data_IF_099024675580
#
_entry.id   IF_099024675580
#
_cell.length_a   1.000
_cell.length_b   1.000
_cell.length_c   1.000
_cell.angle_alpha   90.00
_cell.angle_beta   90.00
_cell.angle_gamma   90.00
#
_symmetry.space_group_name_H-M   'P 1'
#
loop_
_entity.id
_entity.type
_entity.pdbx_description
1 polymer ?
#
# COMPACT_ATOMS: atom_id res chain seq x y z
N UNK A 1 -15.01 -9.22 2.49
CA UNK A 1 -13.23 -9.36 2.02
C UNK A 1 -13.17 -9.21 0.52
N UNK A 2 -13.58 -8.29 0.11
CA UNK A 2 -13.54 -7.92 -1.29
C UNK A 2 -12.85 -6.63 -1.79
N UNK A 3 -13.07 -6.00 -0.58
CA UNK A 3 -12.05 -4.80 -0.26
C UNK A 3 -11.01 -4.48 -0.06
N UNK A 4 -10.53 -4.94 0.84
CA UNK A 4 -9.12 -5.41 1.93
C UNK A 4 -8.76 -5.99 1.10
N UNK A 5 -9.23 -7.49 0.91
CA UNK A 5 -8.36 -7.88 -0.27
C UNK A 5 -7.53 -7.59 -1.50
N UNK A 6 -8.56 -7.11 -2.29
CA UNK A 6 -8.38 -6.26 -3.49
C UNK A 6 -7.48 -5.40 -3.25
N UNK A 7 -7.24 -4.69 -2.11
CA UNK A 7 -5.61 -3.56 -1.91
C UNK A 7 -4.50 -4.48 -1.66
N UNK A 8 -5.05 -5.20 -0.69
CA UNK A 8 -3.46 -6.44 -0.14
C UNK A 8 -3.26 -6.91 -1.46
N UNK A 9 -3.87 -7.68 -2.08
CA UNK A 9 -3.46 -7.97 -3.66
C UNK A 9 -2.45 -6.86 -4.92
N UNK A 10 -3.40 -5.40 -4.34
CA UNK A 10 -2.91 -4.01 -5.65
C UNK A 10 -1.69 -4.09 -5.05
N UNK A 11 -1.21 -4.47 -3.34
CA UNK A 11 0.00 -3.85 -3.46
C UNK A 11 0.88 -5.11 -3.57
N UNK A 12 0.67 -6.46 -3.25
CA UNK A 12 1.48 -7.36 -3.66
C UNK A 12 2.06 -7.62 -5.02
N UNK A 13 0.99 -7.48 -6.15
CA UNK A 13 1.31 -7.17 -7.40
C UNK A 13 1.87 -6.42 -7.69
N UNK A 14 2.43 -5.08 -7.15
CA UNK A 14 3.20 -4.10 -7.08
C UNK A 14 4.65 -4.33 -6.86
N UNK A 15 4.59 -5.58 -5.37
CA UNK A 15 5.77 -5.63 -4.96
C UNK A 15 6.29 -6.66 -5.53
N UNK A 16 5.62 -7.90 -6.04
CA UNK A 16 6.31 -8.62 -7.06
C UNK A 16 6.76 -8.12 -8.70
N UNK A 17 5.76 -7.09 -9.22
CA UNK A 17 6.02 -6.74 -10.35
C UNK A 17 5.93 -4.98 -10.52
N UNK A 18 6.96 -4.54 -9.87
CA UNK A 18 7.01 -3.16 -9.44
C UNK A 18 8.00 -2.60 -11.25
N UNK A 19 6.77 -1.50 -11.16
CA UNK A 19 6.78 -0.39 -12.74
C UNK A 19 8.06 0.14 -12.36
N UNK A 20 8.81 0.46 -13.49
CA UNK A 20 9.65 1.84 -13.38
C UNK A 20 9.49 3.10 -13.36
N UNK A 21 7.57 3.63 -13.30
CA UNK A 21 7.02 4.65 -12.83
C UNK A 21 6.15 4.29 -11.51
N UNK A 22 6.39 4.21 -10.43
CA UNK A 22 5.20 4.14 -9.29
C UNK A 22 4.61 5.28 -8.69
N UNK A 23 4.42 5.88 -9.62
CA UNK A 23 3.29 7.52 -9.20
C UNK A 23 2.17 7.13 -9.45
N UNK A 24 1.50 6.70 -10.75
CA UNK A 24 -0.27 6.43 -10.18
C UNK A 24 -0.20 5.28 -9.55
N UNK A 25 0.98 4.28 -9.06
CA UNK A 25 0.55 3.24 -7.81
C UNK A 25 0.04 4.34 -6.13
N UNK A 26 1.07 5.35 -6.41
CA UNK A 26 0.70 5.58 -4.82
C UNK A 26 0.03 6.54 -4.74
N UNK A 27 -0.70 6.98 -5.57
CA UNK A 27 -2.03 7.91 -5.53
C UNK A 27 -3.46 6.71 -5.46
N UNK A 28 -2.88 5.96 -6.28
CA UNK A 28 -4.39 4.93 -5.81
C UNK A 28 -4.10 4.22 -5.03
N UNK A 29 -2.78 3.77 -4.27
CA UNK A 29 -3.23 3.20 -2.77
C UNK A 29 -3.22 4.23 -1.89
N UNK A 30 -2.73 5.69 -1.96
CA UNK A 30 -3.75 6.33 -1.13
C UNK A 30 -5.07 7.09 -0.86
N UNK A 31 -5.45 7.04 -1.96
CA UNK A 31 -6.80 7.54 -2.14
C UNK A 31 -7.65 6.55 -1.43
N UNK A 32 -7.25 5.10 -2.16
CA UNK A 32 -7.96 3.93 -1.30
C UNK A 32 -8.07 3.67 0.08
N UNK A 33 -6.57 4.37 0.60
CA UNK A 33 -6.88 4.15 2.49
C UNK A 33 -7.98 5.17 2.93
N UNK A 34 -8.04 6.45 2.24
CA UNK A 34 -8.86 7.24 2.29
C UNK A 34 -10.63 7.08 2.10
N UNK A 35 -10.60 6.49 1.16
CA UNK A 35 -11.82 6.06 0.27
C UNK A 35 -12.54 5.27 0.68
N UNK A 36 -11.70 4.15 1.27
CA UNK A 36 -12.70 2.87 1.43
C UNK A 36 -12.37 2.24 2.62
N UNK A 37 -11.39 3.27 3.41
CA UNK A 37 -11.55 3.00 4.96
C UNK A 37 -12.02 2.23 5.93
N UNK A 38 -13.45 2.98 5.70
CA UNK A 38 -14.21 1.97 6.80
C UNK A 38 -14.83 0.40 5.78
N UNK A 39 -14.55 0.44 4.60
CA UNK A 39 -15.09 -0.62 4.24
C UNK A 39 -14.05 -2.03 4.47
N UNK A 40 -13.08 -1.52 3.97
CA UNK A 40 -11.27 -2.55 4.79
C UNK A 40 -11.63 -2.37 6.15
N UNK A 41 -11.90 -1.58 6.93
CA UNK A 41 -11.88 -1.57 8.50
C UNK A 41 -12.81 -2.53 8.89
N UNK A 42 -14.05 -2.42 8.19
CA UNK A 42 -15.28 -3.34 8.39
C UNK A 42 -14.69 -4.66 8.20
N UNK A 43 -14.30 -4.68 7.38
CA UNK A 43 -13.27 -6.61 7.31
C UNK A 43 -12.54 -6.75 7.75
N UNK A 44 -11.46 -6.00 8.13
CA UNK A 44 -10.09 -6.26 8.64
C UNK A 44 -9.48 -5.14 9.66
N UNK A 45 -10.25 -5.28 10.54
CA UNK A 45 -10.09 -3.90 11.48
C UNK A 45 -8.42 -3.45 11.92
N UNK A 46 -7.31 -4.41 12.07
CA UNK A 46 -6.37 -3.97 12.69
C UNK A 46 -5.40 -4.22 11.73
N UNK A 47 -5.52 -4.81 10.19
CA UNK A 47 -4.85 -5.07 9.43
C UNK A 47 -4.94 -3.41 8.32
N UNK A 48 -6.30 -2.94 8.68
CA UNK A 48 -6.66 -1.78 8.26
C UNK A 48 -5.75 -0.39 8.61
N UNK A 49 -6.15 -0.69 10.09
CA UNK A 49 -5.50 0.63 10.76
C UNK A 49 -3.62 0.75 10.44
N UNK A 50 -3.10 -0.60 10.50
CA UNK A 50 -1.38 -1.15 10.42
C UNK A 50 -1.41 -0.11 8.85
N UNK A 51 -2.10 -0.27 7.76
CA UNK A 51 -2.09 0.08 6.68
C UNK A 51 -2.30 1.65 6.50
N UNK A 52 -2.94 2.46 7.10
CA UNK A 52 -3.26 3.40 7.61
C UNK A 52 -2.13 4.09 8.03
N UNK A 53 -1.58 3.72 8.91
CA UNK A 53 -0.89 4.40 9.81
C UNK A 53 0.46 5.07 8.63
N UNK A 54 1.65 4.28 8.28
CA UNK A 54 2.84 4.65 7.88
C UNK A 54 2.67 4.40 5.83
N UNK A 55 1.67 4.05 5.67
CA UNK A 55 1.55 3.68 3.99
C UNK A 55 1.45 4.88 3.34
N UNK A 56 0.29 5.93 3.75
CA UNK A 56 0.45 7.04 3.35
C UNK A 56 1.21 8.30 2.97
N UNK A 57 2.21 8.01 3.97
CA UNK A 57 3.54 9.25 4.20
C UNK A 57 4.16 8.32 2.69
N UNK A 58 4.77 6.55 2.69
CA UNK A 58 5.23 6.69 1.88
C UNK A 58 4.63 6.89 0.30
N UNK A 59 3.66 6.78 0.04
CA UNK A 59 3.02 7.16 -0.85
C UNK A 59 2.98 8.54 -1.29
N UNK A 60 3.46 9.17 -0.20
CA UNK A 60 3.71 10.74 -0.31
C UNK A 60 5.29 11.14 -1.03
N UNK A 61 6.33 9.92 -0.64
CA UNK A 61 7.37 10.11 -1.30
C UNK A 61 7.58 9.94 -2.74
N UNK A 62 6.28 9.23 -3.48
CA UNK A 62 6.71 8.59 -4.64
C UNK A 62 6.50 9.94 -5.88
N UNK A 63 7.22 10.50 -6.68
CA UNK A 63 7.28 11.08 -7.66
C UNK A 63 7.49 11.14 -9.08
N UNK A 64 6.96 11.28 -10.24
CA UNK A 64 7.49 11.21 -11.76
C UNK A 64 9.08 11.48 -12.17
N UNK A 65 9.16 10.20 -12.52
CA UNK A 65 10.72 9.60 -12.67
C UNK A 65 11.60 9.58 -11.69
N UNK A 66 11.27 9.03 -10.43
CA UNK A 66 12.37 8.49 -9.16
C UNK A 66 13.37 7.46 -10.12
N UNK A 67 14.55 7.61 -9.39
CA UNK A 67 15.74 6.38 -9.87
C UNK A 67 15.48 5.20 -9.37
N UNK A 68 15.87 4.14 -9.75
CA UNK A 68 15.98 3.30 -9.25
C UNK A 68 16.01 2.66 -7.93
N UNK A 69 16.94 3.21 -7.36
CA UNK A 69 17.50 3.46 -5.56
C UNK A 69 16.21 3.94 -4.95
N UNK A 70 15.63 4.72 -5.62
CA UNK A 70 14.63 5.83 -4.67
C UNK A 70 13.31 5.00 -4.41
N UNK A 71 13.10 3.82 -6.01
CA UNK A 71 11.92 3.01 -5.85
C UNK A 71 12.18 1.83 -5.35
N UNK A 72 13.49 1.22 -4.99
CA UNK A 72 13.32 0.23 -4.40
C UNK A 72 13.74 0.46 -2.52
N UNK A 73 14.01 1.97 -2.31
CA UNK A 73 13.74 2.36 -1.11
C UNK A 73 12.12 2.31 -1.20
N UNK A 74 11.02 2.97 -1.45
CA UNK A 74 10.08 2.89 -1.65
C UNK A 74 9.13 1.39 -1.00
N UNK A 75 9.80 0.34 -1.91
CA UNK A 75 8.87 -0.29 -1.94
C UNK A 75 9.73 -1.39 -1.06
N UNK A 76 10.70 -1.20 -0.37
CA UNK A 76 11.27 -2.01 0.96
C UNK A 76 9.76 -1.48 1.93
N UNK A 77 10.17 0.13 2.16
CA UNK A 77 9.01 0.41 3.23
C UNK A 77 7.36 -0.25 3.25
N UNK A 78 7.16 0.28 2.03
CA UNK A 78 5.84 -0.53 1.58
C UNK A 78 5.43 -2.05 1.99
N UNK A 79 6.74 -2.81 1.64
CA UNK A 79 6.89 -4.13 2.11
C UNK A 79 6.52 -4.84 3.27
N UNK A 80 7.29 -3.50 4.28
CA UNK A 80 7.53 -3.72 5.83
C UNK A 80 5.92 -3.30 6.19
N UNK A 81 4.95 -2.48 5.92
CA UNK A 81 3.92 -2.27 6.32
C UNK A 81 2.75 -3.23 6.06
N UNK A 82 2.75 -3.70 4.64
CA UNK A 82 2.44 -4.99 3.61
C UNK A 82 2.35 -6.17 4.79
N UNK A 83 3.53 -6.52 5.13
CA UNK A 83 3.43 -7.43 6.19
C UNK A 83 3.08 -7.96 7.11
N UNK A 84 3.03 -6.13 7.60
CA UNK A 84 2.81 -6.17 9.42
C UNK A 84 0.81 -6.87 8.84
N UNK A 85 0.24 -5.51 8.46
CA UNK A 85 -1.19 -5.90 8.00
C UNK A 85 -1.10 -7.24 7.48
N UNK A 86 -0.95 -7.75 6.66
CA UNK A 86 -0.81 -9.67 6.37
C UNK A 86 -0.65 -10.57 8.00
N UNK A 87 0.20 -9.98 8.32
CA UNK A 87 -0.26 -10.44 9.75
C UNK A 87 -0.82 -10.60 10.73
N UNK A 88 -2.11 -9.36 10.52
CA UNK A 88 -3.55 -8.86 11.70
C UNK A 88 -4.63 -9.32 10.85
N UNK A 89 -4.36 -10.24 9.76
CA UNK A 89 -5.60 -10.76 8.98
C UNK A 89 -6.28 -11.78 9.75
N UNK A 90 -7.27 -11.58 10.11
CA UNK A 90 -8.38 -12.93 10.89
C UNK A 90 -9.40 -13.25 10.01
#
# INVERSE_FOLDING_TARGET
>A
MQVFRKYMNYIKDFLENTPEDIYEFSIILEDALVDEYDAMHAEQPRATEILAEETPDICASAEPGMKPEEIEKFKRELEIEYNKALKAVV
#
